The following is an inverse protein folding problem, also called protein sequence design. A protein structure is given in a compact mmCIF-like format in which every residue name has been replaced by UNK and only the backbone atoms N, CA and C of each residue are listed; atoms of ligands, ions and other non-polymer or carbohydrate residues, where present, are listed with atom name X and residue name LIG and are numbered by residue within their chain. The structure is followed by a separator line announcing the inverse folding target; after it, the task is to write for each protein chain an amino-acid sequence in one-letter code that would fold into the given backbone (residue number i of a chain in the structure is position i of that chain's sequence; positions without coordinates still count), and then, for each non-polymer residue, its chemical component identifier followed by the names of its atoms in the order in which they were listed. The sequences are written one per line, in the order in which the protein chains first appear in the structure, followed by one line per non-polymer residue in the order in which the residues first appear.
data_IF_557044490003
#
_entry.id   IF_557044490003
#
_cell.length_a   1.000
_cell.length_b   1.000
_cell.length_c   1.000
_cell.angle_alpha   90.00
_cell.angle_beta   90.00
_cell.angle_gamma   90.00
#
_symmetry.space_group_name_H-M   'P 1'
#
loop_
_entity.id
_entity.type
_entity.pdbx_description
1 polymer ?
#
# COMPACT_ATOMS: atom_id res chain seq x y z
N UNK A 1 35.55 -19.02 24.46
CA UNK A 1 34.21 -18.87 23.15
C UNK A 1 33.42 -17.80 23.58
N UNK A 2 32.54 -17.85 24.94
CA UNK A 2 31.61 -17.40 25.72
C UNK A 2 31.99 -15.91 26.05
N UNK A 3 33.02 -16.06 26.48
CA UNK A 3 34.08 -14.33 27.08
C UNK A 3 34.11 -13.04 26.28
N UNK A 4 34.44 -13.83 24.54
CA UNK A 4 34.46 -12.97 23.35
C UNK A 4 33.08 -12.09 23.43
N UNK A 5 31.95 -12.74 22.73
CA UNK A 5 30.99 -12.32 23.38
C UNK A 5 30.12 -11.18 23.68
N UNK A 6 30.65 -11.29 24.87
CA UNK A 6 30.02 -10.51 26.41
C UNK A 6 31.40 -9.27 26.02
N UNK A 7 32.30 -9.41 25.76
CA UNK A 7 33.24 -8.24 25.93
C UNK A 7 32.82 -6.98 24.54
N UNK A 8 32.78 -7.52 23.66
CA UNK A 8 32.37 -7.10 21.90
C UNK A 8 30.65 -6.33 22.07
N UNK A 9 30.15 -6.96 22.95
CA UNK A 9 28.58 -6.55 23.45
C UNK A 9 28.97 -5.28 24.03
N UNK A 10 29.92 -5.73 25.18
CA UNK A 10 30.20 -4.20 26.11
C UNK A 10 30.55 -2.98 25.39
N UNK A 11 31.94 -3.20 24.57
CA UNK A 11 32.29 -2.02 23.91
C UNK A 11 31.43 -1.10 22.99
N UNK A 12 30.82 -2.21 22.26
CA UNK A 12 29.84 -1.77 21.54
C UNK A 12 29.21 -0.71 22.39
N UNK A 13 28.07 -1.12 23.01
CA UNK A 13 27.22 -0.46 24.04
C UNK A 13 27.69 1.13 24.40
N UNK A 14 29.18 0.50 24.78
CA UNK A 14 29.91 1.90 25.79
C UNK A 14 30.06 2.69 24.41
N UNK A 15 30.42 2.97 23.18
CA UNK A 15 30.58 3.61 22.03
C UNK A 15 29.18 4.15 21.70
N UNK A 16 27.96 3.14 21.69
CA UNK A 16 26.91 4.16 21.43
C UNK A 16 26.34 5.11 22.49
N UNK A 17 26.67 4.83 23.40
CA UNK A 17 26.37 6.33 24.77
C UNK A 17 27.21 7.14 24.68
N UNK A 18 28.39 6.77 24.38
CA UNK A 18 29.70 7.94 23.74
C UNK A 18 29.04 9.01 22.64
N UNK A 19 28.26 7.97 21.98
CA UNK A 19 27.51 8.49 20.31
C UNK A 19 26.80 9.46 20.44
N UNK A 20 25.50 8.90 21.46
CA UNK A 20 24.48 9.34 22.01
C UNK A 20 24.56 10.61 22.71
N UNK A 21 25.84 10.44 23.64
CA UNK A 21 25.96 12.03 24.72
C UNK A 21 26.45 12.91 23.89
N UNK A 22 27.92 12.94 22.51
CA UNK A 22 28.14 13.53 21.81
C UNK A 22 27.01 14.30 21.09
N UNK A 23 26.41 13.53 20.56
CA UNK A 23 25.01 13.61 19.49
C UNK A 23 23.78 14.94 20.30
N UNK A 24 23.55 14.55 21.80
CA UNK A 24 23.05 15.56 22.75
C UNK A 24 23.66 17.01 22.82
N UNK A 25 24.76 16.94 23.03
CA UNK A 25 25.52 18.01 23.32
C UNK A 25 25.74 19.14 21.70
N UNK A 26 25.77 18.08 20.77
CA UNK A 26 25.82 18.89 19.26
C UNK A 26 24.52 19.00 18.77
N UNK A 27 23.26 19.54 18.75
CA UNK A 27 22.63 19.64 18.64
C UNK A 27 22.59 20.16 16.52
N UNK A 28 23.56 20.63 16.66
CA UNK A 28 23.71 20.85 15.02
C UNK A 28 24.32 20.13 13.96
N UNK A 29 24.99 18.96 14.92
CA UNK A 29 25.60 17.94 14.03
C UNK A 29 23.97 16.73 13.85
N UNK A 30 23.14 16.61 15.55
CA UNK A 30 22.45 15.75 14.93
C UNK A 30 21.46 16.10 13.61
N UNK A 31 20.99 17.54 14.06
CA UNK A 31 19.81 18.10 12.95
C UNK A 31 20.94 17.83 11.41
N UNK A 32 21.88 18.14 10.96
CA UNK A 32 22.54 17.75 9.88
C UNK A 32 22.34 16.43 9.59
N UNK A 33 22.93 15.54 10.76
CA UNK A 33 22.42 13.95 10.43
C UNK A 33 21.58 13.62 9.82
N UNK A 34 20.30 14.10 10.52
CA UNK A 34 19.14 13.85 10.11
C UNK A 34 18.74 14.58 8.80
N UNK A 35 19.19 15.57 8.58
CA UNK A 35 18.89 16.18 6.78
C UNK A 35 19.81 15.43 5.80
N UNK A 36 21.02 14.76 5.94
CA UNK A 36 21.50 13.82 5.43
C UNK A 36 21.04 12.19 5.32
N UNK A 37 20.27 11.81 6.11
CA UNK A 37 19.38 11.26 6.21
C UNK A 37 18.36 10.81 5.81
N UNK A 38 18.08 12.10 6.26
CA UNK A 38 16.69 12.45 5.05
C UNK A 38 16.70 12.48 3.62
N UNK A 39 18.10 13.50 3.35
CA UNK A 39 18.35 13.17 1.67
C UNK A 39 18.74 12.36 1.60
N UNK A 40 19.10 11.12 1.66
CA UNK A 40 19.39 9.76 0.73
C UNK A 40 18.21 9.38 1.19
N UNK A 41 17.27 9.07 2.27
CA UNK A 41 15.97 8.06 1.93
C UNK A 41 15.06 8.80 1.67
N UNK A 42 14.65 9.93 1.82
CA UNK A 42 13.30 10.41 1.29
C UNK A 42 13.21 11.47 -0.31
N UNK A 43 14.42 11.53 -0.98
CA UNK A 43 14.71 11.97 -2.35
C UNK A 43 14.36 10.81 -3.49
N UNK A 44 13.31 9.25 -3.19
CA UNK A 44 13.10 8.71 -4.05
C UNK A 44 11.05 8.19 -3.53
N UNK A 45 10.35 9.52 -3.85
CA UNK A 45 9.00 9.45 -3.77
C UNK A 45 8.69 8.26 -4.86
N UNK A 46 8.52 6.73 -4.36
CA UNK A 46 8.16 5.96 -4.80
C UNK A 46 6.50 5.94 -5.74
N UNK A 47 6.03 6.05 -6.30
CA UNK A 47 4.55 5.99 -7.23
C UNK A 47 4.33 4.83 -7.63
N UNK A 48 3.96 4.29 -7.19
CA UNK A 48 3.43 2.55 -7.43
C UNK A 48 1.88 2.41 -7.99
N UNK A 49 2.10 2.57 -9.35
CA UNK A 49 0.91 2.36 -10.06
C UNK A 49 -0.04 1.23 -9.95
N UNK A 50 -0.93 1.30 -9.01
CA UNK A 50 -2.11 -0.04 -8.54
C UNK A 50 -2.79 -0.54 -9.76
N UNK A 51 -3.37 0.74 -10.48
CA UNK A 51 -3.84 0.37 -11.67
C UNK A 51 -3.73 -0.96 -13.02
N UNK A 52 -2.17 -0.24 -12.79
CA UNK A 52 -1.51 -1.00 -13.93
C UNK A 52 -1.18 -2.24 -13.75
N UNK A 53 -0.82 -2.33 -12.16
CA UNK A 53 -0.36 -3.89 -11.71
C UNK A 53 -1.70 -4.81 -11.58
N UNK A 54 -2.95 -4.24 -10.88
CA UNK A 54 -4.17 -4.89 -11.56
C UNK A 54 -4.96 -5.04 -12.83
N UNK A 55 -4.20 -4.53 -13.59
CA UNK A 55 -4.64 -4.33 -15.00
C UNK A 55 -3.72 -5.10 -16.02
N UNK A 56 -2.59 -5.76 -15.57
CA UNK A 56 -1.50 -5.64 -16.58
C UNK A 56 -1.57 -7.31 -17.59
N UNK A 57 -1.97 -7.19 -18.55
CA UNK A 57 -2.34 -8.40 -19.55
C UNK A 57 -1.08 -9.73 -19.25
N UNK A 58 0.04 -9.49 -18.80
CA UNK A 58 1.03 -10.04 -18.55
C UNK A 58 0.60 -11.15 -17.12
N UNK A 59 0.03 -10.38 -16.24
CA UNK A 59 -0.57 -10.96 -14.95
C UNK A 59 -1.89 -11.24 -14.82
N UNK A 60 -2.76 -10.99 -15.58
CA UNK A 60 -4.33 -11.35 -15.59
C UNK A 60 -4.64 -11.37 -16.81
N UNK A 61 -5.60 -12.48 -16.98
CA UNK A 61 -6.22 -13.40 -17.90
C UNK A 61 -7.00 -12.06 -18.68
N UNK A 62 -7.69 -11.49 -19.06
CA UNK A 62 -8.59 -10.43 -20.31
C UNK A 62 -9.13 -9.20 -18.96
N UNK A 63 -8.24 -8.58 -18.63
CA UNK A 63 -7.98 -7.22 -17.62
C UNK A 63 -8.86 -6.56 -17.72
N UNK A 64 -9.28 -6.60 -18.99
CA UNK A 64 -10.28 -5.24 -19.45
C UNK A 64 -11.58 -5.65 -19.29
N UNK A 65 -11.91 -7.03 -19.18
CA UNK A 65 -13.20 -7.63 -18.67
C UNK A 65 -13.70 -7.07 -17.78
N UNK A 66 -14.49 -6.80 -17.00
CA UNK A 66 -15.67 -6.56 -15.82
C UNK A 66 -15.87 -8.34 -15.28
N UNK A 67 -15.23 -9.34 -14.97
CA UNK A 67 -15.51 -10.67 -15.12
C UNK A 67 -15.16 -10.45 -13.11
N UNK A 68 -15.81 -10.72 -12.35
CA UNK A 68 -16.18 -10.99 -10.71
C UNK A 68 -15.26 -12.51 -10.49
N UNK A 69 -16.19 -13.58 -11.28
CA UNK A 69 -15.98 -14.55 -11.22
C UNK A 69 -13.93 -15.01 -11.12
N UNK A 70 -13.45 -14.35 -11.67
CA UNK A 70 -12.17 -14.53 -11.48
C UNK A 70 -11.38 -14.91 -10.45
N UNK A 71 -12.55 -14.22 -9.13
CA UNK A 71 -12.14 -14.33 -8.11
C UNK A 71 -12.19 -15.86 -7.08
N UNK A 72 -13.31 -16.02 -7.86
CA UNK A 72 -13.58 -17.66 -7.28
C UNK A 72 -12.91 -18.76 -8.23
N UNK A 73 -11.95 -18.61 -9.36
CA UNK A 73 -12.00 -19.68 -9.99
C UNK A 73 -9.97 -19.53 -9.93
N UNK A 74 -9.29 -18.80 -11.30
CA UNK A 74 -8.08 -18.57 -11.50
C UNK A 74 -7.40 -17.67 -10.35
N UNK A 75 -7.56 -16.93 -9.40
CA UNK A 75 -7.41 -15.98 -8.31
C UNK A 75 -7.76 -16.74 -7.72
N UNK A 76 -8.13 -17.28 -7.09
CA UNK A 76 -9.51 -17.46 -5.68
C UNK A 76 -8.56 -16.84 -4.65
N UNK A 77 -6.82 -17.58 -4.71
CA UNK A 77 -6.60 -16.71 -3.54
C UNK A 77 -5.57 -15.21 -3.26
N UNK A 78 -6.18 -14.25 -4.24
CA UNK A 78 -6.09 -12.82 -4.51
C UNK A 78 -7.12 -12.48 -3.31
N UNK A 79 -6.85 -11.29 -2.36
CA UNK A 79 -7.53 -11.66 -1.71
C UNK A 79 -7.40 -9.47 -1.47
N UNK A 80 -8.61 -8.83 -0.94
CA UNK A 80 -8.03 -7.13 -0.97
C UNK A 80 -7.67 -6.89 0.17
N UNK A 81 -6.53 -8.01 0.81
CA UNK A 81 -5.80 -7.17 1.77
C UNK A 81 -4.35 -6.94 1.68
N UNK A 82 -4.04 -7.21 0.63
CA UNK A 82 -2.86 -7.08 0.08
C UNK A 82 -1.85 -8.07 0.31
N UNK A 83 -2.58 -9.17 0.32
CA UNK A 83 -1.37 -10.88 -0.06
C UNK A 83 -1.17 -11.07 -1.33
N UNK A 84 -1.07 -10.49 -2.20
CA UNK A 84 -1.01 -10.31 -3.77
C UNK A 84 -0.17 -9.35 -4.08
N UNK A 85 1.20 -8.76 -4.14
CA UNK A 85 0.86 -7.69 -4.58
C UNK A 85 0.83 -7.05 -6.34
N UNK A 86 0.38 -8.19 -6.89
CA UNK A 86 -0.69 -7.54 -8.06
C UNK A 86 -2.07 -7.09 -7.92
N UNK A 87 -2.74 -7.11 -6.71
CA UNK A 87 -3.98 -6.61 -6.56
C UNK A 87 -3.86 -5.88 -4.88
N UNK A 88 -3.40 -4.45 -5.41
CA UNK A 88 -3.09 -3.46 -4.13
C UNK A 88 -4.59 -2.32 -4.33
N UNK A 89 -5.88 -2.59 -4.19
CA UNK A 89 -6.46 -1.69 -3.85
C UNK A 89 -6.45 -0.42 -3.13
N UNK A 90 -5.66 -0.86 -1.96
CA UNK A 90 -6.01 -0.67 -0.28
C UNK A 90 -4.39 -0.26 -0.03
N UNK A 91 -2.89 -0.77 -0.81
CA UNK A 91 -1.94 -0.58 -0.55
C UNK A 91 -1.66 -1.67 0.49
N UNK A 92 -0.10 -1.67 0.61
CA UNK A 92 0.95 -2.68 1.59
C UNK A 92 1.38 -2.08 2.91
N UNK A 93 1.06 -0.88 3.07
CA UNK A 93 1.82 -0.46 4.05
C UNK A 93 0.94 -0.11 5.48
N UNK A 94 1.34 0.10 6.70
CA UNK A 94 0.56 -0.27 7.91
C UNK A 94 -0.76 0.72 7.76
N UNK A 95 -0.25 2.30 7.33
CA UNK A 95 -0.93 3.32 7.29
C UNK A 95 -2.06 3.59 6.18
N UNK A 96 -1.73 2.67 5.31
CA UNK A 96 -3.25 2.96 4.20
C UNK A 96 -4.14 1.81 4.55
N UNK A 97 -4.20 0.70 5.37
CA UNK A 97 -4.94 -0.63 5.84
C UNK A 97 -6.28 -0.29 6.44
N UNK A 98 -6.50 0.79 7.47
CA UNK A 98 -7.41 0.78 9.05
C UNK A 98 -8.80 1.25 8.32
N UNK A 99 -8.75 1.23 6.46
CA UNK A 99 -10.17 1.32 6.20
C UNK A 99 -10.92 -0.08 5.73
N UNK A 100 -9.64 -0.90 5.51
CA UNK A 100 -10.60 -1.76 4.97
C UNK A 100 -11.60 -2.95 4.82
N UNK A 101 -11.44 -2.80 6.88
CA UNK A 101 -12.13 -3.77 7.67
C UNK A 101 -13.86 -3.35 7.47
N UNK A 102 -13.61 -1.97 7.28
CA UNK A 102 -14.86 -1.17 7.24
C UNK A 102 -15.46 -1.37 5.52
N UNK A 103 -14.35 -1.08 4.50
CA UNK A 103 -14.97 -0.65 3.20
C UNK A 103 -15.35 -1.58 2.11
N UNK A 104 -15.10 -2.66 3.00
CA UNK A 104 -15.28 -3.86 2.17
C UNK A 104 -16.79 -4.54 2.52
N UNK A 105 -16.88 -4.50 4.06
CA UNK A 105 -18.29 -5.19 4.20
C UNK A 105 -19.55 -3.90 4.19
N UNK A 106 -19.29 -2.65 3.66
CA UNK A 106 -19.81 -1.52 3.00
C UNK A 106 -20.07 -1.61 1.87
N UNK A 107 -19.46 -1.58 1.23
CA UNK A 107 -19.39 -1.97 -0.33
C UNK A 107 -20.51 -2.73 -0.78
N UNK A 108 -20.26 -4.56 0.12
CA UNK A 108 -20.82 -5.22 -0.33
C UNK A 108 -22.46 -5.27 -0.05
N UNK A 109 -23.03 -4.65 1.63
CA UNK A 109 -23.78 -4.09 1.74
C UNK A 109 -24.81 -3.36 0.81
N UNK A 110 -24.49 -1.96 0.09
CA UNK A 110 -24.47 -1.15 -0.16
C UNK A 110 -25.05 -2.18 -1.82
N UNK A 111 -24.19 -2.34 -2.49
CA UNK A 111 -24.12 -2.88 -3.47
C UNK A 111 -25.15 -4.26 -3.81
N UNK A 112 -25.31 -4.92 -2.56
CA UNK A 112 -27.00 -6.10 -2.43
C UNK A 112 -28.03 -5.51 -2.06
N UNK A 113 -28.05 -4.31 -1.36
CA UNK A 113 -29.48 -3.65 -0.88
C UNK A 113 -30.13 -2.67 -2.38
N UNK A 114 -28.80 -2.66 -3.34
CA UNK A 114 -29.50 -1.68 -4.73
C UNK A 114 -29.37 -2.41 -6.08
N UNK A 115 -29.00 -3.92 -6.05
CA UNK A 115 -29.37 -4.97 -6.55
C UNK A 115 -30.58 -5.34 -6.42
N UNK A 116 -30.92 -5.59 -5.21
CA UNK A 116 -32.87 -6.45 -4.68
C UNK A 116 -33.39 -5.48 -4.77
N UNK A 117 -33.21 -4.06 -4.88
CA UNK A 117 -34.20 -3.20 -4.56
C UNK A 117 -34.54 -2.05 -5.27
N UNK A 118 -33.17 -1.96 -6.39
CA UNK A 118 -33.56 -1.16 -7.78
C UNK A 118 -32.83 -1.85 -9.10
N UNK A 119 -33.66 -1.37 -10.20
CA UNK A 119 -33.06 -2.00 -11.64
C UNK A 119 -31.84 -0.50 -12.00
N UNK A 120 -30.85 -0.57 -12.08
CA UNK A 120 -29.91 0.24 -12.10
C UNK A 120 -29.38 0.54 -13.89
N UNK A 121 -30.42 1.65 -14.11
CA UNK A 121 -30.20 2.06 -15.72
C UNK A 121 -29.29 3.30 -16.00
N UNK A 122 -29.10 3.19 -17.34
CA UNK A 122 -28.47 4.59 -17.74
C UNK A 122 -29.66 5.27 -17.95
N UNK A 123 -29.10 6.64 -17.71
CA UNK A 123 -29.92 8.25 -18.47
C UNK A 123 -30.50 8.08 -19.51
N UNK A 124 -31.91 8.18 -19.64
CA UNK A 124 -32.66 7.90 -20.80
C UNK A 124 -31.76 8.98 -22.26
N UNK A 125 -31.28 8.38 -23.36
CA UNK A 125 -30.87 8.39 -23.88
C UNK A 125 -29.61 8.02 -23.65
N UNK A 126 -29.16 7.20 -23.52
CA UNK A 126 -27.69 6.99 -22.99
C UNK A 126 -27.57 5.10 -22.92
N UNK A 127 -26.73 4.22 -24.13
CA UNK A 127 -26.75 3.08 -23.81
C UNK A 127 -25.84 2.52 -22.71
N UNK A 128 -24.79 3.27 -22.49
CA UNK A 128 -24.12 3.12 -21.65
C UNK A 128 -23.29 4.21 -20.94
N UNK A 129 -23.23 4.31 -19.42
CA UNK A 129 -22.33 5.36 -18.51
C UNK A 129 -21.09 5.49 -18.89
N UNK A 130 -21.12 6.54 -19.15
CA UNK A 130 -19.19 7.26 -19.28
C UNK A 130 -18.69 6.23 -18.23
N UNK A 131 -17.53 6.07 -18.14
CA UNK A 131 -16.57 5.12 -16.90
C UNK A 131 -14.89 5.51 -17.66
N UNK A 132 -14.49 7.19 -18.40
CA UNK A 132 -13.66 7.43 -18.41
C UNK A 132 -12.54 7.90 -17.58
N UNK A 133 -12.92 8.10 -16.17
CA UNK A 133 -12.60 9.09 -15.38
C UNK A 133 -11.99 7.64 -14.34
N UNK A 134 -11.31 6.30 -14.64
CA UNK A 134 -10.87 4.98 -13.97
C UNK A 134 -9.42 5.40 -12.97
N UNK A 135 -9.17 6.45 -13.90
CA UNK A 135 -7.15 6.59 -13.67
C UNK A 135 -7.35 7.86 -12.61
N UNK A 136 -7.81 7.95 -12.20
CA UNK A 136 -8.00 9.11 -10.80
C UNK A 136 -7.66 8.30 -9.52
N UNK A 137 -6.71 8.73 -8.65
CA UNK A 137 -6.48 8.58 -7.25
C UNK A 137 -6.23 6.69 -7.10
N UNK A 138 -4.95 6.45 -7.37
CA UNK A 138 -4.33 4.90 -6.46
C UNK A 138 -3.44 5.55 -6.18
N UNK A 139 -2.80 6.55 -5.57
CA UNK A 139 -1.54 7.50 -4.88
C UNK A 139 -1.64 7.34 -3.24
N UNK A 140 -1.65 5.82 -2.73
CA UNK A 140 -0.65 5.63 -1.41
C UNK A 140 0.89 5.90 -1.85
N UNK A 141 1.23 7.41 -1.43
CA UNK A 141 2.60 7.61 -2.02
C UNK A 141 3.44 6.95 -0.73
N UNK A 142 4.85 6.27 -0.87
CA UNK A 142 5.62 5.57 -0.32
C UNK A 142 6.81 6.58 -0.48
#
# INVERSE_FOLDING_TARGET
MILIGVTAIKTTLWSIEWGIAELVNHLEIQQKLRNELDTVLAESKILVNAWWLANNPANWKNPQDFRPERFLEEEAKVEANGNDFRYLPFGVVGSCRPGIILALPILGITLGRLGQNFELLPPPGHSKLDTSMREANSACTY
#
